data_IF_886601059206
#
_entry.id   IF_886601059206
#
_cell.length_a   1.000
_cell.length_b   1.000
_cell.length_c   1.000
_cell.angle_alpha   90.00
_cell.angle_beta   90.00
_cell.angle_gamma   90.00
#
_symmetry.space_group_name_H-M   'P 1'
#
loop_
_entity.id
_entity.type
_entity.pdbx_description
1 polymer ?
#
# COMPACT_ATOMS: atom_id res chain seq x y z
N UNK A 1 9.55 -2.42 12.42
CA UNK A 1 8.79 -2.40 11.23
C UNK A 1 8.77 -1.63 10.18
N UNK A 2 9.15 -1.89 8.97
CA UNK A 2 9.51 -0.98 7.88
C UNK A 2 7.98 -0.68 6.73
N UNK A 3 7.48 0.60 6.66
CA UNK A 3 6.69 0.92 5.53
C UNK A 3 7.56 1.32 4.40
N UNK A 4 7.20 0.59 3.84
CA UNK A 4 7.60 1.20 2.00
C UNK A 4 6.70 1.74 1.28
N UNK A 5 7.18 3.32 1.06
CA UNK A 5 5.54 4.30 0.39
C UNK A 5 6.76 4.57 -0.97
N UNK A 6 6.39 3.61 -1.55
CA UNK A 6 6.95 3.76 -3.26
C UNK A 6 5.98 4.81 -3.51
N UNK A 7 7.05 5.98 -4.63
CA UNK A 7 6.52 6.90 -5.24
C UNK A 7 7.23 6.09 -6.41
N UNK A 8 5.99 5.84 -7.41
CA UNK A 8 6.21 5.00 -8.43
C UNK A 8 6.95 6.13 -9.20
N UNK A 9 7.06 6.96 -9.57
CA UNK A 9 8.13 8.45 -10.32
C UNK A 9 9.53 7.91 -9.58
N UNK A 10 9.68 7.38 -8.59
CA UNK A 10 11.10 7.07 -7.63
C UNK A 10 11.30 5.37 -8.37
N UNK A 11 10.80 5.16 -8.35
CA UNK A 11 11.08 3.31 -8.79
C UNK A 11 10.67 3.37 -10.20
N UNK A 12 10.24 4.56 -11.02
CA UNK A 12 10.75 4.66 -12.72
C UNK A 12 12.21 4.60 -12.78
N UNK A 13 12.65 6.05 -11.91
CA UNK A 13 14.31 6.19 -12.13
C UNK A 13 14.87 5.14 -11.81
N UNK A 14 14.76 4.36 -10.69
CA UNK A 14 15.71 3.09 -9.76
C UNK A 14 16.02 1.95 -10.89
N UNK A 15 14.53 1.84 -11.69
CA UNK A 15 14.31 0.62 -12.75
C UNK A 15 14.91 1.04 -13.90
N UNK A 16 14.91 2.66 -14.45
CA UNK A 16 15.27 3.10 -15.31
C UNK A 16 16.47 2.95 -16.22
N UNK A 17 17.67 2.33 -15.14
CA UNK A 17 19.55 2.87 -14.90
C UNK A 17 20.09 1.40 -15.84
N UNK A 18 19.01 0.13 -15.99
CA UNK A 18 19.06 -1.05 -16.67
C UNK A 18 19.18 -1.32 -18.34
N UNK A 19 18.42 -0.15 -18.84
CA UNK A 19 18.73 -0.45 -20.48
C UNK A 19 18.83 1.10 -21.37
N UNK A 20 19.53 1.39 -21.94
CA UNK A 20 20.57 3.25 -21.59
C UNK A 20 19.75 3.90 -22.55
N UNK A 21 19.36 4.97 -22.59
CA UNK A 21 19.85 6.18 -23.69
C UNK A 21 17.95 6.22 -24.56
N UNK A 22 17.42 7.60 -23.11
CA UNK A 22 17.13 8.59 -23.68
C UNK A 22 16.12 9.58 -22.74
N UNK A 23 17.39 10.61 -22.42
CA UNK A 23 16.95 11.73 -21.06
C UNK A 23 15.51 12.26 -22.40
N UNK A 24 14.38 11.77 -21.35
CA UNK A 24 12.88 12.05 -22.09
C UNK A 24 12.74 13.57 -21.45
N UNK A 25 12.53 14.47 -21.98
CA UNK A 25 11.69 15.78 -22.02
C UNK A 25 10.64 15.93 -20.56
N UNK A 26 11.04 16.79 -19.74
CA UNK A 26 10.06 16.55 -18.22
C UNK A 26 8.39 17.32 -18.86
N UNK A 27 8.59 17.05 -19.87
CA UNK A 27 7.49 18.23 -20.34
C UNK A 27 6.49 17.52 -21.60
N UNK A 28 6.56 16.65 -22.04
CA UNK A 28 5.62 16.06 -22.75
C UNK A 28 5.23 14.81 -22.91
N UNK A 29 4.44 14.49 -21.61
CA UNK A 29 3.45 13.20 -21.54
C UNK A 29 2.19 13.82 -20.72
N UNK A 30 1.76 15.01 -21.07
CA UNK A 30 0.17 15.59 -20.44
C UNK A 30 -0.92 15.10 -21.18
N UNK A 31 -0.53 14.11 -22.31
CA UNK A 31 -1.37 14.36 -23.67
C UNK A 31 -2.31 12.39 -22.90
N UNK A 32 -2.00 11.95 -22.02
CA UNK A 32 -2.42 10.45 -22.25
C UNK A 32 -2.93 10.58 -20.43
N UNK A 33 -3.66 11.56 -19.77
CA UNK A 33 -4.04 10.75 -18.35
C UNK A 33 -4.59 9.98 -18.31
N UNK A 34 -5.13 8.76 -18.27
CA UNK A 34 -6.06 7.88 -17.71
C UNK A 34 -5.79 8.13 -16.38
N UNK A 35 -6.99 7.94 -15.58
CA UNK A 35 -7.17 8.37 -14.01
C UNK A 35 -5.78 7.70 -13.51
N UNK A 36 -5.06 8.36 -13.14
CA UNK A 36 -3.83 7.75 -11.90
C UNK A 36 -4.61 7.56 -10.55
N UNK A 37 -4.39 6.61 -10.32
CA UNK A 37 -4.83 5.47 -9.17
C UNK A 37 -3.64 5.37 -8.29
N UNK A 38 -3.54 5.76 -6.81
CA UNK A 38 -2.97 6.02 -5.98
C UNK A 38 -2.99 4.11 -5.61
N UNK A 39 -2.05 3.48 -5.55
CA UNK A 39 -2.18 2.35 -4.55
C UNK A 39 -1.10 2.11 -3.10
N UNK A 40 -1.08 1.17 -2.36
CA UNK A 40 -1.15 0.79 -1.11
C UNK A 40 -0.10 -0.37 -1.26
N UNK A 41 1.06 -0.60 -1.05
CA UNK A 41 1.67 -1.80 -1.21
C UNK A 41 1.67 -2.66 -0.05
N UNK A 42 1.42 -3.65 0.31
CA UNK A 42 1.51 -4.71 1.38
C UNK A 42 2.10 -6.18 1.19
N UNK A 43 2.84 -6.74 1.89
CA UNK A 43 2.28 -8.20 2.34
C UNK A 43 1.47 -8.37 3.38
N UNK A 44 1.17 -9.90 3.38
CA UNK A 44 0.26 -10.81 4.31
C UNK A 44 -0.26 -11.40 4.14
N UNK A 45 0.41 -12.57 4.95
CA UNK A 45 0.53 -14.00 4.31
C UNK A 45 1.65 -14.28 4.50
N UNK A 46 2.05 -14.52 3.28
CA UNK A 46 3.55 -14.46 2.27
C UNK A 46 4.37 -14.08 2.32
N UNK A 47 5.47 -13.94 1.52
CA UNK A 47 6.01 -12.85 1.17
C UNK A 47 5.91 -12.39 -0.29
N UNK A 48 4.65 -12.67 -0.97
CA UNK A 48 4.09 -11.87 -2.14
C UNK A 48 3.58 -10.52 -1.88
N UNK A 49 4.20 -9.71 -2.71
CA UNK A 49 3.63 -8.27 -2.50
C UNK A 49 2.10 -7.90 -3.37
N UNK A 50 1.58 -7.07 -2.45
CA UNK A 50 -0.29 -7.28 -2.78
C UNK A 50 -0.21 -5.38 -3.21
N UNK A 51 -1.31 -4.94 -3.47
CA UNK A 51 -1.58 -3.97 -3.53
C UNK A 51 -2.97 -3.76 -3.73
N UNK A 52 -3.37 -2.58 -2.61
CA UNK A 52 -4.57 -2.05 -2.49
C UNK A 52 -4.81 -0.84 -3.27
N UNK A 53 -5.56 0.35 -3.43
CA UNK A 53 -6.35 1.26 -4.36
C UNK A 53 -5.79 2.09 -2.87
N UNK A 54 -5.57 3.23 -2.35
CA UNK A 54 -5.31 4.20 -1.20
C UNK A 54 -6.45 4.56 -0.79
N UNK A 55 -7.37 5.18 -1.84
CA UNK A 55 -8.84 5.20 -1.64
C UNK A 55 -10.05 4.38 -1.11
N UNK A 56 -9.73 3.37 -0.93
CA UNK A 56 -10.39 1.61 -0.45
C UNK A 56 -9.83 1.91 1.42
N UNK A 57 -8.68 2.77 1.94
CA UNK A 57 -8.15 2.56 3.08
C UNK A 57 -8.81 3.86 3.43
N UNK A 58 -9.15 3.58 4.66
CA UNK A 58 -10.05 4.32 5.68
C UNK A 58 -8.42 4.81 6.48
N UNK A 59 -8.09 3.49 7.21
CA UNK A 59 -6.48 3.89 8.04
C UNK A 59 -5.79 2.98 8.35
N UNK A 60 -4.59 3.49 8.80
CA UNK A 60 -3.39 2.79 9.12
C UNK A 60 -3.09 2.70 10.52
N UNK A 61 -3.32 1.56 11.22
CA UNK A 61 -2.10 1.89 12.90
C UNK A 61 -1.63 0.31 13.18
N UNK A 62 -0.96 0.48 13.57
CA UNK A 62 -0.08 -0.67 14.54
C UNK A 62 -0.74 -0.98 15.55
N UNK A 63 -0.97 -2.27 15.21
CA UNK A 63 -1.78 -2.68 16.82
C UNK A 63 -0.93 -3.98 17.53
N UNK A 64 -0.92 -4.28 18.41
CA UNK A 64 -0.48 -5.74 19.18
C UNK A 64 -0.97 -6.23 19.13
N UNK A 65 -0.19 -7.75 18.25
CA UNK A 65 -0.88 -9.02 18.24
C UNK A 65 -2.10 -9.79 19.61
N UNK A 66 -1.31 -9.34 20.98
CA UNK A 66 -2.14 -9.42 22.23
C UNK A 66 -2.96 -8.84 22.06
N UNK A 67 -3.79 -7.72 21.46
CA UNK A 67 -5.27 -7.02 21.82
C UNK A 67 -6.09 -7.54 20.57
N UNK A 68 -5.44 -8.86 20.27
CA UNK A 68 -6.81 -9.48 19.18
C UNK A 68 -7.46 -10.72 20.12
N UNK A 69 -8.67 -10.51 20.21
CA UNK A 69 -9.39 -11.22 21.41
C UNK A 69 -10.37 -12.39 20.29
N UNK A 70 -10.90 -13.38 20.59
CA UNK A 70 -11.59 -14.27 20.24
C UNK A 70 -13.16 -14.13 20.65
N UNK A 71 -13.76 -13.79 19.52
CA UNK A 71 -15.44 -13.76 19.88
C UNK A 71 -16.33 -14.69 18.97
N UNK A 72 -16.86 -15.40 19.74
CA UNK A 72 -17.93 -16.56 18.65
C UNK A 72 -17.35 -16.78 17.62
N UNK A 73 -16.26 -17.57 17.82
CA UNK A 73 -15.37 -18.21 16.80
C UNK A 73 -14.39 -17.22 15.41
N UNK A 74 -14.96 -15.88 16.11
CA UNK A 74 -14.37 -14.52 15.21
C UNK A 74 -13.03 -14.07 16.10
N UNK A 75 -12.11 -13.35 15.51
CA UNK A 75 -11.07 -11.88 15.68
C UNK A 75 -11.68 -11.14 15.82
N UNK A 76 -11.20 -10.23 17.12
CA UNK A 76 -12.02 -9.38 17.01
C UNK A 76 -11.00 -8.28 17.70
N UNK A 77 -11.30 -6.91 17.60
CA UNK A 77 -10.40 -6.11 18.71
C UNK A 77 -10.93 -5.03 19.30
N UNK A 78 -10.94 -4.44 20.60
CA UNK A 78 -11.26 -3.13 20.81
C UNK A 78 -10.63 -1.88 20.04
N UNK A 79 -11.36 -1.41 19.66
CA UNK A 79 -11.36 0.19 18.65
C UNK A 79 -12.08 0.73 19.16
N UNK A 80 -11.19 2.11 20.16
CA UNK A 80 -12.01 3.27 19.99
C UNK A 80 -13.50 2.90 21.11
N UNK A 81 -13.45 2.31 21.83
CA UNK A 81 -14.50 1.68 22.72
C UNK A 81 -15.65 0.90 21.80
N UNK A 82 -15.22 -0.06 20.60
CA UNK A 82 -15.84 -0.58 20.08
C UNK A 82 -15.02 -2.21 19.69
N UNK A 83 -16.11 -2.71 19.36
CA UNK A 83 -15.01 -3.82 19.12
C UNK A 83 -15.31 -4.07 17.66
N UNK A 84 -14.36 -4.22 17.10
CA UNK A 84 -14.18 -4.22 15.50
C UNK A 84 -13.47 -5.92 15.00
N UNK A 85 -14.41 -6.54 13.65
CA UNK A 85 -13.56 -7.81 13.46
C UNK A 85 -12.71 -7.45 12.72
N UNK A 86 -11.67 -8.74 13.02
CA UNK A 86 -10.73 -8.70 12.43
C UNK A 86 -10.49 -9.93 11.57
N UNK A 87 -10.21 -9.45 10.33
CA UNK A 87 -10.30 -10.77 9.03
C UNK A 87 -8.96 -10.97 8.34
#
# INVERSE_FOLDING_TARGET
SVVLIVDPNVLAEQVGEVEGGKAADPTATDQAIGERTKLLLFRAGDQTLKAVELSRVTRLERVASSSLECANGRRVMQYRGRLAPVL
#
